data_IF_420587580440
#
_entry.id   IF_420587580440
#
_cell.length_a   1.000
_cell.length_b   1.000
_cell.length_c   1.000
_cell.angle_alpha   90.00
_cell.angle_beta   90.00
_cell.angle_gamma   90.00
#
_symmetry.space_group_name_H-M   'P 1'
#
loop_
_entity.id
_entity.type
_entity.pdbx_description
1 polymer ?
#
# COMPACT_ATOMS: atom_id res chain seq x y z
N UNK A 1 12.31 -17.84 38.75
CA UNK A 1 10.56 -18.27 38.76
C UNK A 1 9.75 -17.95 37.77
N UNK A 2 9.81 -16.94 36.89
CA UNK A 2 8.73 -16.31 35.86
C UNK A 2 8.26 -17.17 34.85
N UNK A 3 9.37 -17.77 34.15
CA UNK A 3 9.58 -18.37 32.70
C UNK A 3 9.12 -19.89 32.99
N UNK A 4 8.64 -20.76 34.07
CA UNK A 4 8.31 -22.16 34.68
C UNK A 4 6.83 -21.75 34.64
N UNK A 5 6.30 -20.77 34.71
CA UNK A 5 4.54 -20.45 35.16
C UNK A 5 4.17 -20.39 33.72
N UNK A 6 4.58 -19.77 32.47
CA UNK A 6 4.49 -19.11 30.86
C UNK A 6 4.48 -20.91 29.85
N UNK A 7 5.40 -21.93 30.47
CA UNK A 7 5.67 -23.17 29.90
C UNK A 7 5.06 -24.34 30.47
N UNK A 8 4.16 -24.01 31.83
CA UNK A 8 3.27 -24.82 32.06
C UNK A 8 2.05 -24.50 31.65
N UNK A 9 1.35 -23.42 31.59
CA UNK A 9 0.30 -22.60 31.11
C UNK A 9 0.49 -23.57 29.76
N UNK A 10 1.30 -22.84 28.98
CA UNK A 10 0.97 -23.35 26.93
C UNK A 10 1.10 -24.64 27.05
N UNK A 11 1.74 -25.83 27.93
CA UNK A 11 1.81 -27.08 27.70
C UNK A 11 0.16 -27.87 28.52
N UNK A 12 -0.25 -27.12 29.57
CA UNK A 12 -2.09 -27.33 29.48
C UNK A 12 -2.66 -26.95 28.49
N UNK A 13 -2.07 -25.45 28.11
CA UNK A 13 -3.46 -25.44 27.00
C UNK A 13 -3.21 -26.53 25.55
N UNK A 14 -2.25 -26.58 25.04
CA UNK A 14 -1.84 -27.45 24.28
C UNK A 14 -2.88 -29.13 24.28
N UNK A 15 -2.55 -29.77 25.75
CA UNK A 15 -3.33 -30.73 26.00
C UNK A 15 -4.69 -30.70 26.12
N UNK A 16 -5.48 -29.71 26.15
CA UNK A 16 -6.46 -29.24 26.54
C UNK A 16 -7.22 -29.16 25.05
N UNK A 17 -6.23 -28.59 23.94
CA UNK A 17 -6.54 -28.35 22.68
C UNK A 17 -6.79 -29.69 21.59
N UNK A 18 -5.72 -30.53 21.94
CA UNK A 18 -5.83 -31.47 21.82
C UNK A 18 -6.44 -33.20 21.65
N UNK A 19 -7.18 -32.75 22.81
CA UNK A 19 -8.83 -33.37 23.40
C UNK A 19 -10.25 -32.65 23.04
N UNK A 20 -10.09 -31.56 22.18
CA UNK A 20 -11.31 -31.15 21.63
C UNK A 20 -11.29 -31.24 20.09
N UNK A 21 -11.40 -32.90 19.85
CA UNK A 21 -11.53 -32.94 18.38
C UNK A 21 -13.22 -32.77 17.88
N UNK A 22 -13.45 -31.73 16.98
CA UNK A 22 -14.58 -31.60 16.38
C UNK A 22 -15.34 -30.79 15.86
N UNK A 23 -14.59 -29.28 16.42
CA UNK A 23 -15.25 -27.82 15.99
C UNK A 23 -13.94 -27.09 15.01
N UNK A 24 -14.80 -26.17 14.01
CA UNK A 24 -14.05 -25.79 13.05
C UNK A 24 -13.35 -24.85 14.30
N UNK A 25 -11.65 -24.94 14.29
CA UNK A 25 -10.67 -24.03 15.38
C UNK A 25 -11.19 -22.57 15.03
N UNK A 26 -11.73 -21.57 15.61
CA UNK A 26 -11.61 -20.32 15.29
C UNK A 26 -10.17 -20.24 15.44
N UNK A 27 -9.69 -19.67 14.34
CA UNK A 27 -8.68 -19.45 14.82
C UNK A 27 -8.05 -17.76 15.10
N UNK A 28 -7.89 -17.35 16.45
CA UNK A 28 -7.12 -16.62 17.17
C UNK A 28 -6.81 -15.59 16.42
N UNK A 29 -7.58 -14.82 16.13
CA UNK A 29 -7.01 -12.98 15.17
C UNK A 29 -5.73 -12.61 16.01
N UNK A 30 -4.89 -12.24 15.34
CA UNK A 30 -3.90 -11.71 15.82
C UNK A 30 -4.07 -9.95 16.11
N UNK A 31 -3.08 -9.42 17.01
CA UNK A 31 -3.43 -7.91 17.26
C UNK A 31 -3.52 -7.01 16.18
N UNK A 32 -2.53 -7.82 15.07
CA UNK A 32 -2.64 -7.32 13.64
C UNK A 32 -3.45 -7.37 12.93
N UNK A 33 -4.33 -8.11 12.89
CA UNK A 33 -5.27 -8.58 12.00
C UNK A 33 -6.66 -8.04 12.99
N UNK A 34 -6.69 -7.88 14.00
CA UNK A 34 -7.63 -6.80 14.73
C UNK A 34 -7.80 -5.01 14.41
N UNK A 35 -6.46 -5.01 14.17
CA UNK A 35 -6.32 -3.50 13.99
C UNK A 35 -6.36 -3.41 13.08
N UNK A 36 -6.16 -3.98 11.91
CA UNK A 36 -6.86 -3.75 10.36
C UNK A 36 -8.08 -4.17 10.48
N UNK A 37 -8.66 -5.00 10.75
CA UNK A 37 -10.24 -5.32 10.51
C UNK A 37 -10.92 -3.94 10.92
N UNK A 38 -10.16 -2.46 12.17
CA UNK A 38 -10.90 -2.13 12.33
C UNK A 38 -10.66 -0.74 11.55
N UNK A 39 -9.65 -0.92 11.16
CA UNK A 39 -8.93 0.25 10.22
C UNK A 39 -9.54 0.03 8.47
N UNK A 40 -10.06 -0.98 8.31
CA UNK A 40 -10.79 -1.27 7.45
C UNK A 40 -12.49 -1.24 6.79
N UNK A 41 -13.28 -0.92 8.38
CA UNK A 41 -14.43 -0.87 8.74
C UNK A 41 -14.27 0.64 8.93
N UNK A 42 -13.44 1.30 8.88
CA UNK A 42 -13.25 2.90 9.31
C UNK A 42 -12.84 3.55 8.17
N UNK A 43 -12.78 2.94 7.05
CA UNK A 43 -12.05 3.51 5.80
C UNK A 43 -12.66 4.71 5.61
N UNK A 44 -12.56 5.54 5.04
CA UNK A 44 -13.50 7.02 4.59
C UNK A 44 -12.33 7.53 3.40
N UNK A 45 -12.62 6.95 2.32
CA UNK A 45 -11.73 7.06 0.93
C UNK A 45 -12.13 8.34 -0.02
N UNK A 46 -11.78 9.10 -0.77
CA UNK A 46 -12.35 9.89 -2.02
C UNK A 46 -12.72 8.79 -2.89
N UNK A 47 -13.49 8.96 -3.56
CA UNK A 47 -14.34 8.59 -4.64
C UNK A 47 -13.88 8.11 -5.95
N UNK A 48 -12.05 8.52 -6.13
CA UNK A 48 -10.73 8.44 -6.86
C UNK A 48 -10.27 7.37 -6.15
N UNK A 49 -10.62 6.45 -5.26
CA UNK A 49 -10.14 5.00 -4.74
C UNK A 49 -10.92 4.64 -4.32
N UNK A 50 -10.52 2.99 -4.84
CA UNK A 50 -11.21 1.80 -4.26
C UNK A 50 -10.32 0.68 -3.95
N UNK A 51 -11.26 0.19 -3.13
CA UNK A 51 -10.44 -1.06 -2.39
C UNK A 51 -11.16 -2.40 -2.90
N UNK A 52 -10.03 -3.32 -3.04
CA UNK A 52 -10.25 -5.21 -3.70
C UNK A 52 -9.61 -6.14 -2.89
N UNK A 53 -10.12 -6.60 -2.72
CA UNK A 53 -9.71 -8.20 -1.97
C UNK A 53 -9.72 -9.30 -2.97
N UNK A 54 -8.91 -9.06 -3.95
CA UNK A 54 -8.66 -10.34 -4.85
C UNK A 54 -8.32 -11.54 -4.80
N UNK A 55 -7.85 -12.00 -3.21
CA UNK A 55 -7.72 -13.51 -2.69
C UNK A 55 -8.89 -13.62 -2.16
N UNK A 56 -10.36 -12.94 -1.91
CA UNK A 56 -11.04 -13.52 -1.61
C UNK A 56 -11.28 -12.50 0.11
N UNK A 57 -12.41 -12.42 0.47
CA UNK A 57 -12.45 -11.75 1.44
C UNK A 57 -12.08 -12.20 3.32
N UNK A 58 -11.40 -13.31 2.98
CA UNK A 58 -10.94 -14.46 4.16
C UNK A 58 -9.24 -13.51 4.43
N UNK A 59 -8.72 -12.87 3.03
CA UNK A 59 -7.20 -12.74 3.19
C UNK A 59 -7.08 -11.25 3.62
N UNK A 60 -7.97 -10.51 4.77
CA UNK A 60 -7.74 -8.68 5.05
C UNK A 60 -6.54 -8.79 4.44
N UNK A 61 -5.31 -9.18 5.03
CA UNK A 61 -4.32 -8.48 5.21
C UNK A 61 -3.20 -8.53 3.95
N UNK A 62 -4.16 -9.12 2.91
CA UNK A 62 -3.35 -8.83 1.44
C UNK A 62 -4.53 -8.23 0.71
N UNK A 63 -4.25 -6.88 0.17
CA UNK A 63 -5.58 -6.25 -0.70
C UNK A 63 -5.11 -5.45 -1.80
N UNK A 64 -5.57 -4.89 -2.19
CA UNK A 64 -5.51 -3.77 -3.67
C UNK A 64 -6.46 -2.43 -3.79
N UNK A 65 -5.62 -1.60 -4.07
CA UNK A 65 -5.86 -0.12 -3.81
C UNK A 65 -6.00 0.30 -5.60
N UNK A 66 -7.16 0.76 -6.01
CA UNK A 66 -6.86 1.55 -7.12
C UNK A 66 -7.22 2.90 -6.80
N UNK A 67 -6.53 3.54 -7.33
CA UNK A 67 -6.47 5.03 -7.37
C UNK A 67 -6.57 5.61 -8.43
N UNK A 68 -7.69 6.70 -8.81
CA UNK A 68 -8.06 7.55 -10.18
C UNK A 68 -7.90 9.19 -9.47
N UNK A 69 -6.67 9.61 -10.21
CA UNK A 69 -6.41 10.74 -9.66
C UNK A 69 -7.82 11.83 -10.56
N UNK A 70 -8.57 12.65 -10.30
CA UNK A 70 -9.32 13.41 -11.41
C UNK A 70 -9.27 14.45 -11.39
N UNK A 71 -7.56 15.20 -10.87
CA UNK A 71 -7.18 16.37 -11.16
C UNK A 71 -5.50 15.97 -11.85
N UNK A 72 -4.67 16.98 -11.76
CA UNK A 72 -3.13 17.01 -11.68
C UNK A 72 -3.02 16.46 -13.49
N UNK A 73 -1.62 16.33 -12.71
CA UNK A 73 -0.92 15.87 -14.49
C UNK A 73 -1.39 14.26 -14.49
N UNK A 74 -1.92 13.47 -13.66
CA UNK A 74 -2.03 11.97 -13.60
C UNK A 74 -3.87 11.98 -13.64
N UNK A 75 -4.85 12.57 -14.02
CA UNK A 75 -5.72 13.02 -14.30
C UNK A 75 -6.37 12.03 -15.40
N UNK A 76 -7.20 10.76 -15.11
CA UNK A 76 -8.04 9.40 -16.48
C UNK A 76 -7.23 8.56 -16.04
N UNK A 77 -5.84 8.61 -15.38
CA UNK A 77 -5.57 7.43 -15.04
C UNK A 77 -6.01 6.24 -14.30
N UNK A 78 -5.38 5.07 -13.86
CA UNK A 78 -5.67 3.94 -13.12
C UNK A 78 -4.50 3.54 -12.50
N UNK A 79 -4.25 3.98 -11.35
CA UNK A 79 -3.14 3.47 -10.83
C UNK A 79 -3.32 1.90 -9.87
N UNK A 80 -2.56 0.83 -9.84
CA UNK A 80 -2.86 -0.40 -9.08
C UNK A 80 -1.67 -0.22 -7.77
N UNK A 81 -2.41 -0.82 -6.81
CA UNK A 81 -1.40 -0.51 -5.35
C UNK A 81 -1.78 -2.43 -4.79
N UNK A 82 -0.65 -2.66 -4.84
CA UNK A 82 -1.06 -4.18 -3.60
C UNK A 82 -0.28 -3.32 -2.05
N UNK A 83 -1.23 -4.16 -1.36
CA UNK A 83 -0.89 -3.85 0.49
C UNK A 83 -0.48 -5.17 0.65
N UNK A 84 0.00 -5.77 1.41
CA UNK A 84 0.76 -6.56 2.74
C UNK A 84 0.92 -6.46 4.02
N UNK A 85 -0.07 -6.24 4.81
CA UNK A 85 0.33 -6.27 6.08
C UNK A 85 1.09 -7.34 7.16
N UNK A 86 1.69 -6.74 7.95
CA UNK A 86 2.41 -8.14 8.79
C UNK A 86 1.43 -8.29 9.51
N UNK A 87 1.43 -9.53 10.42
CA UNK A 87 0.88 -9.73 11.80
C UNK A 87 1.02 -8.99 12.74
N UNK A 88 2.55 -8.30 12.58
CA UNK A 88 3.51 -7.24 14.00
C UNK A 88 2.10 -5.69 13.60
N UNK A 89 1.09 -5.35 12.20
CA UNK A 89 0.96 -4.47 12.74
C UNK A 89 0.04 -4.10 13.78
N UNK A 90 -0.17 -2.43 14.11
CA UNK A 90 0.08 -1.27 13.69
C UNK A 90 1.96 -1.08 13.78
N UNK A 91 2.71 -2.11 14.12
CA UNK A 91 3.97 -1.64 14.30
C UNK A 91 4.91 -1.36 13.70
N UNK A 92 4.67 -2.31 12.78
CA UNK A 92 5.25 -1.73 10.89
C UNK A 92 4.29 -1.43 10.06
N UNK A 93 4.54 -0.32 9.05
CA UNK A 93 4.01 -0.13 8.03
C UNK A 93 3.11 -1.52 7.39
N UNK A 94 2.33 -1.14 6.51
CA UNK A 94 1.90 -2.26 5.32
C UNK A 94 2.90 -1.85 4.39
N UNK A 95 3.51 -3.32 3.63
CA UNK A 95 4.48 -2.85 2.32
C UNK A 95 3.18 -2.82 1.12
N UNK A 96 3.63 -2.06 0.29
CA UNK A 96 3.05 -1.38 -0.89
C UNK A 96 3.67 -1.35 -1.80
N UNK A 97 3.28 -1.70 -3.07
CA UNK A 97 4.29 -1.46 -4.56
C UNK A 97 3.04 -1.03 -5.34
N UNK A 98 3.65 -0.53 -6.16
CA UNK A 98 2.50 -0.38 -7.43
C UNK A 98 2.76 -1.09 -8.23
N UNK A 99 1.73 -2.04 -8.81
CA UNK A 99 1.78 -2.88 -9.83
C UNK A 99 1.27 -1.54 -11.68
N UNK A 100 1.18 -0.15 -11.45
CA UNK A 100 0.79 0.01 -12.65
C UNK A 100 2.33 0.54 -12.97
N UNK A 101 3.14 0.26 -14.26
CA UNK A 101 3.89 0.96 -14.62
C UNK A 101 3.88 2.65 -15.06
N UNK A 102 4.79 3.21 -13.95
CA UNK A 102 4.03 4.90 -14.35
C UNK A 102 5.33 5.75 -14.34
N UNK A 103 5.21 6.75 -15.10
CA UNK A 103 6.24 7.85 -14.98
C UNK A 103 5.78 8.50 -14.50
N UNK A 104 6.67 8.51 -12.69
CA UNK A 104 6.54 9.12 -11.39
C UNK A 104 7.56 9.72 -10.72
N UNK A 105 7.40 11.37 -10.09
CA UNK A 105 9.05 11.47 -9.51
C UNK A 105 9.09 10.40 -8.38
N UNK A 106 8.19 9.52 -7.46
CA UNK A 106 8.06 8.74 -6.10
C UNK A 106 8.24 7.62 -6.45
N UNK A 107 8.07 6.96 -7.61
CA UNK A 107 8.12 5.53 -8.05
C UNK A 107 8.46 4.91 -9.13
N UNK A 108 8.92 4.05 -8.78
CA UNK A 108 10.06 3.30 -9.43
C UNK A 108 9.33 2.48 -10.91
N UNK A 109 10.62 2.11 -11.49
CA UNK A 109 10.32 0.89 -12.19
C UNK A 109 9.66 -0.13 -12.11
N UNK A 110 10.13 -0.97 -10.77
CA UNK A 110 9.46 -1.75 -10.13
C UNK A 110 8.71 -1.88 -9.42
N UNK A 111 8.06 -0.83 -9.04
CA UNK A 111 6.54 -0.41 -8.16
C UNK A 111 7.16 0.01 -6.88
N UNK A 112 8.56 0.43 -6.36
CA UNK A 112 8.72 0.23 -5.23
C UNK A 112 8.24 2.21 -5.10
N UNK A 113 7.64 2.22 -3.76
CA UNK A 113 7.23 3.94 -3.59
C UNK A 113 7.84 4.59 -2.49
N UNK A 114 8.36 6.14 -2.93
CA UNK A 114 8.73 6.96 -1.59
C UNK A 114 7.38 7.82 -1.50
N UNK A 115 7.16 6.92 -0.28
CA UNK A 115 6.12 7.34 1.02
C UNK A 115 6.71 7.38 2.17
N UNK A 116 7.32 8.80 2.90
CA UNK A 116 7.93 8.77 4.36
C UNK A 116 6.84 8.07 5.13
N UNK A 117 5.56 8.18 5.19
CA UNK A 117 4.96 7.84 6.14
C UNK A 117 4.52 6.00 6.07
N UNK A 118 5.36 5.33 4.87
CA UNK A 118 5.67 3.76 4.64
C UNK A 118 7.11 3.59 5.67
N UNK A 119 7.72 4.59 5.55
CA UNK A 119 9.24 4.06 6.51
C UNK A 119 9.71 4.81 7.45
N UNK A 120 10.27 5.98 7.37
CA UNK A 120 10.62 6.84 8.87
C UNK A 120 9.54 7.68 9.63
N UNK A 121 8.54 7.97 8.91
CA UNK A 121 7.66 8.51 9.51
C UNK A 121 5.94 7.29 9.88
N UNK A 122 6.19 6.13 10.02
CA UNK A 122 5.66 5.52 10.29
C UNK A 122 5.43 5.65 11.88
N UNK A 123 4.11 5.71 12.14
CA UNK A 123 4.05 5.40 13.86
C UNK A 123 2.73 4.48 13.77
N UNK A 124 2.03 4.11 14.65
CA UNK A 124 1.64 2.81 15.22
C UNK A 124 0.19 3.26 15.03
N UNK A 125 -0.29 5.17 15.41
CA UNK A 125 -1.72 5.52 15.11
C UNK A 125 -1.92 5.81 13.93
N UNK A 126 -0.82 5.90 12.74
CA UNK A 126 -1.37 5.88 11.22
C UNK A 126 -2.31 4.85 11.46
N UNK A 127 -3.18 4.76 10.15
CA UNK A 127 -3.99 3.72 9.64
C UNK A 127 -4.26 3.63 7.95
N UNK A 128 -4.79 2.59 7.74
CA UNK A 128 -4.71 2.32 6.08
C UNK A 128 -5.29 3.51 4.93
N UNK A 129 -6.47 4.38 5.95
CA UNK A 129 -6.97 5.26 5.21
C UNK A 129 -5.86 6.30 5.03
N UNK A 130 -5.21 6.48 5.83
CA UNK A 130 -3.77 7.60 5.64
C UNK A 130 -2.91 7.49 4.63
N UNK A 131 -2.48 6.11 5.22
CA UNK A 131 -1.70 5.15 3.76
C UNK A 131 -2.22 5.40 2.31
N UNK A 132 -3.63 5.41 2.17
CA UNK A 132 -4.14 6.03 0.81
C UNK A 132 -3.89 6.97 0.51
N UNK A 133 -4.51 8.11 1.60
CA UNK A 133 -4.42 9.26 1.62
C UNK A 133 -3.29 9.73 0.55
N UNK A 134 -2.22 9.79 1.18
CA UNK A 134 -0.27 9.30 0.90
C UNK A 134 -0.16 9.35 -0.29
N UNK A 135 -0.53 8.02 -0.63
CA UNK A 135 -0.80 7.44 -2.03
C UNK A 135 -1.41 8.51 -3.20
N UNK A 136 -2.85 8.99 -2.86
CA UNK A 136 -3.28 9.66 -3.49
C UNK A 136 -2.69 10.98 -3.74
N UNK A 137 -2.26 11.96 -2.69
CA UNK A 137 -1.64 12.95 -2.70
C UNK A 137 -0.27 12.82 -3.52
N UNK A 138 0.37 11.93 -3.65
CA UNK A 138 1.94 11.70 -4.89
C UNK A 138 1.09 12.06 -6.12
N UNK A 139 -0.24 11.56 -6.33
CA UNK A 139 -0.40 11.65 -8.13
C UNK A 139 -0.84 13.34 -7.68
N UNK A 140 -1.57 13.78 -7.24
CA UNK A 140 -1.74 15.12 -7.49
C UNK A 140 -0.81 16.43 -6.60
N UNK A 141 0.18 16.30 -6.10
CA UNK A 141 1.39 16.75 -5.66
C UNK A 141 2.74 15.98 -5.65
N UNK A 142 3.03 15.68 -6.71
CA UNK A 142 4.74 15.05 -7.08
C UNK A 142 5.44 15.86 -6.63
N UNK A 143 6.29 14.95 -5.85
CA UNK A 143 7.31 15.44 -4.77
C UNK A 143 8.87 15.37 -5.73
N UNK A 144 9.47 16.29 -5.64
CA UNK A 144 10.83 16.08 -6.48
C UNK A 144 11.89 15.97 -5.43
N UNK A 145 11.72 16.00 -3.75
CA UNK A 145 12.79 16.07 -3.03
C UNK A 145 12.42 14.33 -3.12
N UNK A 146 13.40 13.43 -2.65
CA UNK A 146 14.39 12.44 -2.30
C UNK A 146 13.33 11.40 -3.11
N UNK A 147 13.51 12.01 -4.78
CA UNK A 147 12.56 11.14 -5.76
C UNK A 147 13.32 9.72 -6.14
N UNK A 148 12.42 8.59 -6.21
CA UNK A 148 12.86 7.31 -6.92
C UNK A 148 13.52 7.16 -7.86
N UNK A 149 12.35 8.13 -9.19
CA UNK A 149 12.81 8.21 -10.44
C UNK A 149 13.25 9.84 -10.82
N UNK A 150 15.03 10.26 -10.86
CA UNK A 150 15.68 11.27 -10.59
C UNK A 150 15.61 12.28 -11.74
N UNK A 151 15.18 11.44 -12.84
CA UNK A 151 14.84 12.37 -14.58
C UNK A 151 13.30 12.34 -14.36
N UNK A 152 12.16 11.56 -13.84
CA UNK A 152 10.98 12.58 -13.87
C UNK A 152 10.68 13.51 -12.46
N UNK A 153 11.23 13.33 -11.76
CA UNK A 153 11.72 14.83 -10.53
C UNK A 153 12.77 15.89 -11.40
N UNK A 154 13.61 15.63 -11.86
CA UNK A 154 14.31 16.48 -12.69
C UNK A 154 13.46 17.53 -13.78
N UNK A 155 12.78 16.51 -14.65
CA UNK A 155 11.63 17.10 -15.84
C UNK A 155 10.49 17.95 -15.27
N UNK A 156 10.12 17.38 -13.88
CA UNK A 156 9.28 17.88 -13.01
C UNK A 156 10.06 19.80 -12.32
N UNK A 157 10.84 19.67 -12.18
CA UNK A 157 11.56 20.52 -11.45
C UNK A 157 11.83 22.24 -12.81
N UNK A 158 12.46 21.51 -13.91
CA UNK A 158 13.17 22.22 -14.69
C UNK A 158 12.08 22.74 -15.75
N UNK A 159 11.58 21.42 -15.97
CA UNK A 159 10.20 22.07 -16.76
C UNK A 159 8.88 21.07 -16.94
N UNK A 160 8.45 22.22 -15.83
CA UNK A 160 6.58 21.03 -15.42
C UNK A 160 5.92 20.95 -16.99
N UNK A 161 5.93 21.89 -18.32
CA UNK A 161 4.83 21.65 -19.01
C UNK A 161 5.74 20.09 -20.19
N UNK A 162 6.99 19.86 -20.45
CA UNK A 162 7.72 18.80 -20.34
C UNK A 162 7.22 17.61 -20.07
N UNK A 163 7.37 17.70 -18.41
CA UNK A 163 6.54 16.89 -17.66
C UNK A 163 5.31 16.38 -17.92
N UNK A 164 4.63 17.24 -17.84
CA UNK A 164 3.34 16.99 -18.37
C UNK A 164 3.17 16.13 -19.65
N UNK A 165 3.56 16.65 -20.70
CA UNK A 165 3.81 16.03 -21.83
C UNK A 165 4.26 15.21 -21.61
N UNK A 166 5.19 14.54 -21.01
CA UNK A 166 6.06 12.78 -20.97
C UNK A 166 4.92 12.19 -20.02
N UNK A 167 4.46 12.60 -19.05
CA UNK A 167 3.32 12.34 -18.08
C UNK A 167 1.96 11.53 -19.26
N UNK A 168 1.36 12.39 -20.57
CA UNK A 168 0.36 12.14 -21.03
C UNK A 168 0.97 10.93 -21.85
N UNK A 169 1.90 11.20 -22.41
CA UNK A 169 2.44 10.43 -23.39
C UNK A 169 2.64 8.76 -22.60
N UNK A 170 3.22 8.89 -21.49
CA UNK A 170 3.50 7.30 -20.65
C UNK A 170 1.91 6.65 -20.32
N UNK A 171 1.33 7.68 -20.46
CA UNK A 171 -0.36 7.14 -19.67
C UNK A 171 -1.28 6.71 -21.27
N UNK A 172 -0.61 7.28 -22.13
CA UNK A 172 -1.41 6.56 -23.41
C UNK A 172 -0.33 5.38 -23.61
N UNK A 173 0.02 5.06 -23.47
CA UNK A 173 1.00 3.67 -24.03
C UNK A 173 2.40 4.34 -24.80
N UNK A 174 3.46 4.61 -24.27
CA UNK A 174 4.34 5.41 -25.28
C UNK A 174 5.57 5.25 -24.70
N UNK A 175 7.10 5.43 -25.36
CA UNK A 175 8.24 5.95 -24.71
C UNK A 175 8.27 7.40 -23.71
N UNK A 176 9.09 7.45 -22.52
CA UNK A 176 9.56 8.66 -22.31
C UNK A 176 11.15 8.06 -22.12
N UNK A 177 12.10 8.87 -23.23
CA UNK A 177 13.52 8.44 -23.84
C UNK A 177 13.76 7.22 -23.71
N UNK A 178 13.98 6.34 -23.26
CA UNK A 178 14.16 4.89 -23.90
C UNK A 178 13.48 3.71 -23.47
N UNK A 179 12.50 4.44 -22.03
CA UNK A 179 11.65 3.55 -21.18
C UNK A 179 10.16 3.74 -21.94
N UNK A 180 9.88 2.42 -22.14
CA UNK A 180 8.24 2.13 -22.54
C UNK A 180 7.15 1.79 -21.33
N UNK A 181 6.14 2.81 -21.01
CA UNK A 181 5.32 3.15 -20.60
C UNK A 181 3.90 1.90 -21.31
N UNK A 182 3.16 1.01 -20.65
CA UNK A 182 2.18 -0.02 -20.90
C UNK A 182 1.02 1.34 -20.51
N UNK A 183 -0.25 1.44 -21.12
CA UNK A 183 -1.45 2.46 -21.50
C UNK A 183 -2.22 1.62 -19.81
N UNK A 184 -2.26 3.10 -18.99
CA UNK A 184 -3.06 3.14 -18.12
C UNK A 184 -4.33 4.15 -17.50
N UNK A 185 -4.54 4.51 -18.95
CA UNK A 185 -5.92 5.50 -19.07
C UNK A 185 -7.24 4.99 -19.73
#
# INVERSE_FOLDING_TARGET
>A
MIGLFKVKEKQREQAQNASRGGGASVKKQSAGELRLHKDISELNLPSSCAISFPNGKDDLMNFEVSIKPDDGYYHNGTFLFTFQVSPVYPHEAPKVKCKTKVYHPNIDLEGSVCLNILREDWKPVLNINTVIYGLFHLFTEPNSEDPLNHDAAQVLRDNPKLFETNVRRAMTGGYVGQTFFPRCI
#
